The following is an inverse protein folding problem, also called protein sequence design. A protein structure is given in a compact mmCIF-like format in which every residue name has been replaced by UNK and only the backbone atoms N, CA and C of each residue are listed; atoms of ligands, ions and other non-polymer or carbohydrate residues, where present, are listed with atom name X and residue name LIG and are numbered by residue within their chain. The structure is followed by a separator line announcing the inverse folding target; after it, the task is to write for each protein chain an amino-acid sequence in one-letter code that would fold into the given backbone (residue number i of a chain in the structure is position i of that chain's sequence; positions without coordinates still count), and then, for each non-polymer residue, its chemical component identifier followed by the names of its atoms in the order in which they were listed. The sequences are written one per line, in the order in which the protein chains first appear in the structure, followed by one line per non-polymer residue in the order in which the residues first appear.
data_IF_088874815009
#
_entry.id   IF_088874815009
#
_cell.length_a   1.000
_cell.length_b   1.000
_cell.length_c   1.000
_cell.angle_alpha   90.00
_cell.angle_beta   90.00
_cell.angle_gamma   90.00
#
_symmetry.space_group_name_H-M   'P 1'
#
loop_
_entity.id
_entity.type
_entity.pdbx_description
1 polymer ?
#
# COMPACT_ATOMS: atom_id res chain seq x y z
N UNK A 1 0.84 20.97 4.96
CA UNK A 1 0.99 19.84 4.94
C UNK A 1 2.03 19.61 3.87
N UNK A 2 2.73 18.87 3.62
CA UNK A 2 3.48 19.26 2.51
C UNK A 2 3.15 18.29 1.40
N UNK A 3 2.50 18.86 0.22
CA UNK A 3 2.72 17.92 -0.96
C UNK A 3 3.30 16.75 -1.41
N UNK A 4 4.42 16.64 -1.16
CA UNK A 4 5.67 16.39 -1.82
C UNK A 4 5.92 14.37 -0.61
N UNK A 5 5.12 14.30 0.34
CA UNK A 5 4.87 13.34 1.32
C UNK A 5 4.25 12.19 0.72
N UNK A 6 4.91 11.21 0.39
CA UNK A 6 3.97 9.54 -0.08
C UNK A 6 3.12 9.59 1.30
N UNK A 7 1.38 9.20 1.16
CA UNK A 7 0.65 9.16 2.16
C UNK A 7 0.02 7.57 1.76
N UNK A 8 0.04 7.13 0.04
CA UNK A 8 -0.78 6.19 -0.47
C UNK A 8 0.03 6.07 -1.69
N UNK A 9 0.05 4.13 -1.66
CA UNK A 9 0.60 4.06 -2.68
C UNK A 9 -0.56 3.81 -3.72
N UNK A 10 -0.63 3.61 -5.11
CA UNK A 10 -1.30 3.27 -5.68
C UNK A 10 -0.69 2.22 -7.23
N UNK A 11 -1.33 1.20 -7.46
CA UNK A 11 -0.45 0.52 -8.91
C UNK A 11 -1.81 -0.25 -9.55
N UNK A 12 -1.31 0.62 -10.88
CA UNK A 12 -2.57 -0.27 -11.35
C UNK A 12 -1.65 -1.67 -12.42
N UNK A 13 -2.33 -2.98 -12.10
CA UNK A 13 -2.00 -3.89 -12.94
C UNK A 13 -3.38 -4.45 -14.19
N UNK A 14 -2.90 -4.37 -15.37
CA UNK A 14 -4.00 -4.46 -16.50
C UNK A 14 -4.42 -5.99 -16.55
N UNK A 15 -3.54 -6.67 -15.85
CA UNK A 15 -3.44 -8.17 -16.45
C UNK A 15 -3.45 -9.22 -14.99
N UNK A 16 -4.76 -9.83 -15.13
CA UNK A 16 -5.20 -10.92 -14.05
C UNK A 16 -4.12 -11.81 -14.07
N UNK A 17 -3.37 -11.47 -12.93
CA UNK A 17 -2.00 -12.67 -12.57
C UNK A 17 -2.44 -12.78 -11.10
N UNK A 18 -1.77 -13.72 -10.69
CA UNK A 18 -2.12 -13.96 -9.27
C UNK A 18 -2.06 -12.85 -8.45
N UNK A 19 -2.43 -12.96 -7.28
CA UNK A 19 -2.17 -12.03 -6.01
C UNK A 19 -0.96 -11.89 -5.74
N UNK A 20 -0.07 -13.49 -5.52
CA UNK A 20 1.09 -13.41 -4.96
C UNK A 20 2.25 -12.88 -6.14
N UNK A 21 1.87 -12.25 -6.61
CA UNK A 21 3.25 -11.83 -7.93
C UNK A 21 2.78 -10.50 -7.60
N UNK A 22 2.01 -10.04 -6.98
CA UNK A 22 1.69 -8.21 -6.85
C UNK A 22 2.44 -7.66 -5.45
N UNK A 23 2.48 -8.63 -4.41
CA UNK A 23 2.00 -7.80 -3.37
C UNK A 23 3.73 -8.01 -2.85
N UNK A 24 5.03 -8.95 -4.36
CA UNK A 24 6.53 -7.96 -3.42
C UNK A 24 6.71 -7.02 -4.24
N UNK A 25 5.84 -6.50 -5.36
CA UNK A 25 5.88 -5.32 -5.88
C UNK A 25 5.59 -4.47 -5.10
N UNK A 26 4.37 -4.53 -4.22
CA UNK A 26 3.72 -3.41 -3.27
C UNK A 26 4.81 -3.06 -2.14
N UNK A 27 5.50 -4.07 -1.86
CA UNK A 27 6.28 -3.93 -0.20
C UNK A 27 7.29 -3.07 -0.72
N UNK A 28 7.81 -3.35 -2.45
CA UNK A 28 9.32 -2.99 -2.77
C UNK A 28 8.68 -1.37 -2.80
N UNK A 29 7.52 -1.00 -3.39
CA UNK A 29 7.45 0.59 -3.20
C UNK A 29 7.10 0.96 -2.43
N UNK A 30 6.96 -0.05 -1.28
CA UNK A 30 6.16 0.40 0.03
C UNK A 30 7.59 1.54 1.39
N UNK A 31 8.98 0.15 0.98
CA UNK A 31 10.07 0.37 1.41
C UNK A 31 11.21 1.69 0.52
N UNK A 32 10.50 1.90 -0.54
CA UNK A 32 11.18 3.21 -0.78
C UNK A 32 10.26 4.28 -0.71
N UNK A 33 9.15 4.33 -0.08
CA UNK A 33 8.34 5.42 -0.34
C UNK A 33 9.02 5.54 1.75
N UNK A 34 9.12 4.58 2.27
CA UNK A 34 9.37 4.93 3.81
C UNK A 34 11.04 5.83 3.43
N UNK A 35 12.10 5.23 2.77
CA UNK A 35 13.36 5.89 2.20
C UNK A 35 12.66 7.55 2.17
N UNK A 36 12.21 7.68 0.94
CA UNK A 36 12.21 8.91 0.62
C UNK A 36 11.52 10.32 1.48
N UNK A 37 9.80 9.46 1.88
CA UNK A 37 9.60 10.43 3.24
C UNK A 37 10.69 10.82 4.14
N UNK A 38 11.58 9.58 5.09
CA UNK A 38 12.25 10.08 5.98
C UNK A 38 13.36 11.45 5.75
N UNK A 39 14.11 10.56 3.97
CA UNK A 39 14.80 11.89 3.79
C UNK A 39 14.21 13.18 3.43
N UNK A 40 13.01 13.34 3.29
CA UNK A 40 12.29 14.84 3.25
C UNK A 40 12.24 15.14 4.26
N UNK A 41 11.44 14.95 5.46
CA UNK A 41 11.71 14.74 6.70
C UNK A 41 12.60 15.19 7.68
N UNK A 42 13.77 14.85 7.49
CA UNK A 42 15.48 15.06 7.86
C UNK A 42 15.91 16.54 6.84
N UNK A 43 15.96 16.45 5.60
CA UNK A 43 16.29 17.18 4.91
C UNK A 43 15.31 18.85 4.99
N UNK A 44 14.32 18.70 4.46
CA UNK A 44 13.10 19.97 4.54
C UNK A 44 13.19 20.09 5.77
N UNK A 45 12.03 19.66 6.57
CA UNK A 45 11.43 19.78 7.83
C UNK A 45 11.97 19.68 8.80
N UNK A 46 13.69 19.00 9.25
CA UNK A 46 14.18 19.33 10.15
C UNK A 46 13.48 18.67 11.06
N UNK A 47 13.24 17.24 11.21
CA UNK A 47 12.30 16.86 11.84
C UNK A 47 12.96 15.24 12.17
N UNK A 48 12.96 14.46 13.38
CA UNK A 48 13.73 13.46 13.63
C UNK A 48 13.21 12.23 12.57
N UNK A 49 14.17 10.93 12.24
CA UNK A 49 13.50 10.36 11.62
C UNK A 49 12.47 9.39 11.82
N UNK A 50 11.37 8.89 11.16
CA UNK A 50 10.61 7.80 11.81
C UNK A 50 11.34 7.00 11.65
N UNK A 51 10.35 5.68 13.30
CA UNK A 51 11.11 4.60 13.17
C UNK A 51 10.07 3.53 12.68
N UNK A 52 8.64 4.24 12.07
CA UNK A 52 7.98 3.34 11.41
C UNK A 52 6.86 3.75 10.56
N UNK A 53 6.72 3.77 9.56
CA UNK A 53 5.36 4.20 8.71
C UNK A 53 4.16 3.05 8.16
N UNK A 54 3.13 3.43 8.31
CA UNK A 54 1.89 2.57 8.03
C UNK A 54 1.76 3.10 6.85
N UNK A 55 2.27 2.36 5.57
CA UNK A 55 1.17 3.17 4.14
C UNK A 55 0.18 1.77 3.88
N UNK A 56 -0.95 2.48 3.61
CA UNK A 56 -1.86 2.10 3.23
C UNK A 56 -1.90 2.25 1.68
N UNK A 57 -2.16 0.94 0.77
CA UNK A 57 -1.73 0.12 -0.49
C UNK A 57 -3.07 0.56 -1.13
N UNK A 58 -3.07 0.21 -2.59
CA UNK A 58 -3.99 0.15 -3.56
C UNK A 58 -3.97 -0.60 -4.74
N UNK A 59 -4.19 -1.62 -4.96
CA UNK A 59 -3.53 -2.06 -6.05
C UNK A 59 -5.26 -2.45 -6.91
N UNK A 60 -5.23 -1.93 -8.45
CA UNK A 60 -6.35 -2.55 -9.19
C UNK A 60 -5.67 -3.71 -10.10
N UNK A 61 -6.92 -4.36 -9.96
CA UNK A 61 -7.20 -5.95 -10.99
C UNK A 61 -7.92 -5.45 -12.12
N UNK A 62 -7.91 -4.79 -12.95
CA UNK A 62 -8.99 -4.43 -13.90
C UNK A 62 -9.15 -3.36 -13.14
N UNK A 63 -10.82 -3.34 -12.33
CA UNK A 63 -11.27 -2.53 -11.91
C UNK A 63 -11.66 -3.16 -10.65
N UNK A 64 -10.89 -3.96 -9.82
CA UNK A 64 -11.30 -4.66 -8.89
C UNK A 64 -10.40 -4.14 -7.97
N UNK A 65 -10.18 -3.36 -6.77
CA UNK A 65 -9.21 -3.23 -5.69
C UNK A 65 -8.91 -4.29 -4.93
N UNK A 66 -7.77 -3.88 -4.78
CA UNK A 66 -6.92 -4.97 -3.93
C UNK A 66 -6.60 -3.79 -2.85
N UNK A 67 -6.71 -4.34 -1.58
CA UNK A 67 -6.10 -3.29 -0.15
C UNK A 67 -4.93 -4.01 0.52
N UNK A 68 -4.19 -3.18 0.32
CA UNK A 68 -2.78 -3.26 1.48
C UNK A 68 -2.85 -2.35 2.31
N UNK A 69 -2.42 -3.00 3.85
CA UNK A 69 -1.84 -2.36 5.01
C UNK A 69 -0.07 -2.78 5.26
N UNK A 70 0.89 -2.04 4.88
CA UNK A 70 2.09 -2.55 5.37
C UNK A 70 2.99 -1.47 5.99
N UNK A 71 3.42 -1.84 6.87
CA UNK A 71 4.31 -1.23 8.02
C UNK A 71 5.68 -1.67 7.77
N UNK A 72 6.76 -0.52 7.42
CA UNK A 72 7.68 -0.60 7.07
C UNK A 72 8.18 0.16 8.55
N UNK A 73 9.32 -0.47 9.06
CA UNK A 73 9.96 -0.45 10.01
C UNK A 73 11.44 0.15 9.14
N UNK A 74 12.03 1.09 10.29
CA UNK A 74 13.75 1.67 10.30
C UNK A 74 14.30 -0.01 9.76
N UNK A 75 14.07 -0.26 10.86
CA UNK A 75 15.13 -2.08 10.70
C UNK A 75 15.00 -2.23 9.50
N UNK A 76 13.52 -3.04 9.00
CA UNK A 76 13.59 -3.52 7.66
C UNK A 76 14.06 -2.33 6.40
N UNK A 77 13.93 -1.01 6.36
CA UNK A 77 14.50 -0.30 5.29
C UNK A 77 15.77 -0.94 5.62
N UNK A 78 16.81 -0.90 6.42
CA UNK A 78 18.41 -0.99 6.93
C UNK A 78 18.73 -2.03 6.48
N UNK A 79 18.20 -3.49 6.64
CA UNK A 79 17.99 -4.45 6.44
C UNK A 79 18.48 -4.37 4.61
N UNK A 80 17.24 -3.93 4.05
CA UNK A 80 17.12 -4.01 2.70
C UNK A 80 18.41 -3.21 1.97
N UNK A 81 18.60 -2.09 2.50
CA UNK A 81 19.70 -1.34 2.17
C UNK A 81 21.10 -1.92 2.02
N UNK A 82 21.45 -2.51 3.13
CA UNK A 82 22.51 -3.59 3.37
C UNK A 82 22.43 -4.72 2.67
N UNK A 83 21.65 -5.16 2.54
CA UNK A 83 21.23 -6.61 1.94
C UNK A 83 21.27 -8.03 3.01
N UNK A 84 21.38 -7.77 4.10
CA UNK A 84 21.04 -7.89 5.45
C UNK A 84 19.61 -8.98 5.85
N UNK A 85 19.35 -9.53 6.20
CA UNK A 85 17.85 -10.57 6.36
C UNK A 85 17.11 -10.00 7.92
N UNK A 86 16.27 -9.56 7.56
CA UNK A 86 15.61 -8.57 8.88
C UNK A 86 15.51 -9.62 9.66
N UNK A 87 15.37 -9.15 11.24
CA UNK A 87 15.50 -10.15 12.38
C UNK A 87 13.90 -10.20 12.71
N UNK A 88 13.05 -9.20 12.60
CA UNK A 88 11.54 -9.19 12.70
C UNK A 88 11.15 -9.75 11.30
N UNK A 89 9.74 -10.40 11.11
CA UNK A 89 9.23 -10.44 10.36
C UNK A 89 8.22 -9.28 10.33
N UNK A 90 8.24 -8.70 9.14
CA UNK A 90 7.08 -7.55 8.36
C UNK A 90 5.76 -8.37 8.10
N UNK A 91 4.90 -7.64 8.68
CA UNK A 91 3.61 -8.37 8.64
C UNK A 91 2.55 -7.31 7.19
N UNK A 92 2.48 -8.03 6.12
CA UNK A 92 1.17 -7.86 5.57
C UNK A 92 -0.13 -7.66 5.29
N UNK A 93 -0.94 -7.01 5.59
CA UNK A 93 -2.32 -7.00 5.68
C UNK A 93 -3.03 -7.08 4.42
N UNK A 94 -3.80 -7.84 3.94
CA UNK A 94 -4.22 -7.80 2.73
C UNK A 94 -6.09 -8.03 2.75
N UNK A 95 -6.88 -7.21 1.44
CA UNK A 95 -8.22 -7.36 2.22
C UNK A 95 -9.01 -7.22 0.62
N UNK A 96 -9.29 -8.49 0.43
CA UNK A 96 -10.03 -8.46 -1.00
C UNK A 96 -11.12 -8.34 -0.79
N UNK A 97 -12.26 -7.40 -1.27
CA UNK A 97 -13.16 -7.33 -1.58
C UNK A 97 -14.12 -8.80 -2.08
N UNK A 98 -14.61 -9.06 -0.66
CA UNK A 98 -16.07 -10.10 -1.49
C UNK A 98 -17.33 -10.02 -2.05
N UNK A 99 -17.06 -9.93 -3.46
CA UNK A 99 -18.43 -8.98 -4.51
C UNK A 99 -19.43 -10.08 -4.41
N UNK A 100 -20.45 -9.51 -4.73
CA UNK A 100 -21.78 -10.25 -5.43
C UNK A 100 -21.67 -11.13 -6.57
N UNK A 101 -21.32 -10.68 -7.11
CA UNK A 101 -20.55 -11.10 -9.06
C UNK A 101 -19.24 -11.59 -8.67
N UNK A 102 -18.86 -11.63 -10.27
CA UNK A 102 -17.38 -12.33 -10.13
C UNK A 102 -16.51 -11.06 -9.88
N UNK A 103 -15.55 -11.60 -9.51
CA UNK A 103 -14.07 -10.35 -9.37
C UNK A 103 -13.37 -10.06 -10.54
N UNK A 104 -13.54 -10.97 -11.77
CA UNK A 104 -13.35 -10.69 -13.14
C UNK A 104 -14.29 -9.62 -13.74
N UNK A 105 -15.28 -9.25 -13.14
CA UNK A 105 -16.05 -8.30 -13.81
C UNK A 105 -16.26 -7.09 -13.31
N UNK A 106 -15.29 -6.99 -11.94
CA UNK A 106 -15.32 -5.88 -11.25
C UNK A 106 -16.17 -4.34 -11.06
N UNK A 107 -15.96 -3.35 -11.63
CA UNK A 107 -17.21 -2.59 -11.24
C UNK A 107 -17.97 -2.61 -12.55
N UNK A 108 -17.99 -3.79 -13.64
CA UNK A 108 -19.70 -3.24 -14.50
C UNK A 108 -20.27 -3.84 -13.67
N UNK A 109 -20.92 -4.95 -12.98
CA UNK A 109 -21.85 -4.95 -12.36
C UNK A 109 -22.04 -3.91 -11.47
N UNK A 110 -23.64 -3.47 -11.45
CA UNK A 110 -24.10 -2.29 -10.44
C UNK A 110 -23.71 -2.92 -8.62
N UNK A 111 -24.37 -3.89 -8.73
CA UNK A 111 -24.03 -4.39 -7.23
C UNK A 111 -22.45 -4.52 -6.90
N UNK A 112 -21.40 -5.14 -7.81
CA UNK A 112 -19.98 -5.36 -7.34
C UNK A 112 -19.42 -3.93 -7.15
N UNK A 113 -20.11 -2.80 -8.02
CA UNK A 113 -19.52 -1.50 -8.32
C UNK A 113 -20.66 -0.67 -6.75
N UNK A 114 -21.00 -0.92 -5.83
CA UNK A 114 -22.16 -0.16 -4.98
C UNK A 114 -21.05 -1.25 -3.76
N UNK A 115 -20.16 -2.39 -3.46
CA UNK A 115 -19.77 -3.13 -2.75
C UNK A 115 -18.10 -2.40 -3.22
N UNK A 116 -17.90 -2.19 -4.10
CA UNK A 116 -16.22 -1.65 -4.07
C UNK A 116 -16.26 -0.02 -3.15
N UNK A 117 -17.46 0.66 -3.91
CA UNK A 117 -17.26 2.52 -3.54
C UNK A 117 -17.42 2.29 -2.13
N UNK A 118 -18.06 1.38 -1.19
CA UNK A 118 -17.79 1.15 0.36
C UNK A 118 -16.73 0.74 0.69
N UNK A 119 -16.14 -0.20 0.04
CA UNK A 119 -14.87 -0.11 0.51
C UNK A 119 -13.73 1.13 0.65
N UNK A 120 -13.61 1.42 -0.58
CA UNK A 120 -12.74 2.79 -0.71
C UNK A 120 -13.47 3.76 0.02
N UNK A 121 -14.81 4.12 0.40
CA UNK A 121 -15.08 4.65 1.29
C UNK A 121 -14.24 4.27 2.99
N UNK A 122 -14.47 3.06 3.39
CA UNK A 122 -13.80 2.80 4.66
C UNK A 122 -12.37 2.74 4.77
N UNK A 123 -11.59 2.66 3.51
CA UNK A 123 -10.37 2.56 3.40
C UNK A 123 -9.77 4.20 4.04
N UNK A 124 -10.19 4.87 3.13
CA UNK A 124 -10.06 6.50 3.09
C UNK A 124 -9.73 6.90 4.82
N UNK A 125 -10.05 6.23 5.84
CA UNK A 125 -9.55 6.39 7.18
C UNK A 125 -7.99 6.14 7.07
N UNK A 126 -7.77 5.54 6.45
CA UNK A 126 -6.37 5.56 6.78
C UNK A 126 -5.76 6.30 6.19
N UNK A 127 -5.64 7.02 5.21
CA UNK A 127 -5.33 8.59 4.46
C UNK A 127 -5.04 9.92 5.07
N UNK A 128 -5.33 9.46 6.81
CA UNK A 128 -5.45 10.20 7.61
C UNK A 128 -5.92 11.75 8.10
N UNK A 129 -7.24 11.20 7.28
CA UNK A 129 -8.55 12.60 7.57
C UNK A 129 -9.47 12.00 8.80
#
# INVERSE_FOLDING_TARGET
MDDNEILLLLQEEKRLTSMKDLEPQVIAEAIVAFALNNRKWERDLNLPLCNSIMFPCLTMVGTTPVFYKITITAALSRAVQTGSYPETETRVFCYITSLPRRNSEGMRPLPNRLKILRCLEAFKIFLGN
#
